data_IF_878652724200
#
_entry.id   IF_878652724200
#
_cell.length_a   1.000
_cell.length_b   1.000
_cell.length_c   1.000
_cell.angle_alpha   90.00
_cell.angle_beta   90.00
_cell.angle_gamma   90.00
#
_symmetry.space_group_name_H-M   'P 1'
#
loop_
_entity.id
_entity.type
_entity.pdbx_description
1 polymer ?
#
# COMPACT_ATOMS: atom_id res chain seq x y z
N UNK A 1 13.18 -12.64 -14.99
CA UNK A 1 12.89 -11.30 -14.90
C UNK A 1 12.25 -11.41 -13.45
N UNK A 2 11.89 -12.59 -12.58
CA UNK A 2 11.81 -12.57 -11.27
C UNK A 2 13.08 -12.22 -10.23
N UNK A 3 14.55 -12.04 -10.19
CA UNK A 3 14.95 -11.94 -9.60
C UNK A 3 15.79 -10.56 -9.41
N UNK A 4 15.01 -9.66 -10.46
CA UNK A 4 15.50 -8.39 -10.32
C UNK A 4 14.51 -7.59 -9.69
N UNK A 5 13.29 -8.43 -8.13
CA UNK A 5 12.27 -7.74 -7.29
C UNK A 5 13.49 -7.50 -6.50
N UNK A 6 12.87 -6.31 -5.15
CA UNK A 6 13.22 -6.45 -4.39
C UNK A 6 12.32 -6.70 -2.88
N UNK A 7 12.32 -8.70 -3.87
CA UNK A 7 11.84 -9.68 -2.79
C UNK A 7 12.57 -10.90 -3.15
N UNK A 8 12.98 -11.57 -2.03
CA UNK A 8 13.90 -12.36 -1.99
C UNK A 8 13.07 -13.83 -2.71
N UNK A 9 14.49 -14.01 -3.49
CA UNK A 9 14.29 -15.06 -4.43
C UNK A 9 13.45 -16.34 -4.22
N UNK A 10 13.22 -16.80 -3.53
CA UNK A 10 12.48 -17.52 -3.12
C UNK A 10 10.60 -17.44 -3.14
N UNK A 11 10.55 -16.28 -2.96
CA UNK A 11 9.02 -15.78 -2.79
C UNK A 11 8.95 -16.15 -3.81
N UNK A 12 9.53 -15.43 -5.28
CA UNK A 12 9.22 -15.34 -6.95
C UNK A 12 8.46 -16.88 -7.19
N UNK A 13 9.30 -17.96 -6.88
CA UNK A 13 8.95 -19.35 -7.47
C UNK A 13 7.19 -19.87 -7.42
N UNK A 14 6.92 -19.51 -6.02
CA UNK A 14 5.52 -19.77 -5.84
C UNK A 14 4.76 -18.78 -6.26
N UNK A 15 4.56 -17.47 -7.04
CA UNK A 15 3.98 -16.44 -7.20
C UNK A 15 3.65 -16.83 -8.88
N UNK A 16 1.95 -16.04 -9.22
CA UNK A 16 1.45 -16.49 -10.50
C UNK A 16 2.31 -15.39 -11.38
N UNK A 17 2.01 -15.60 -12.44
CA UNK A 17 2.59 -14.72 -13.61
C UNK A 17 2.03 -13.26 -13.28
N UNK A 18 0.63 -13.11 -12.98
CA UNK A 18 -0.13 -12.11 -13.33
C UNK A 18 0.91 -11.02 -11.38
N UNK A 19 1.27 -11.28 -10.69
CA UNK A 19 1.34 -11.16 -9.14
C UNK A 19 2.72 -10.45 -9.84
N UNK A 20 3.97 -11.25 -10.53
CA UNK A 20 4.78 -10.94 -10.70
C UNK A 20 5.20 -9.57 -11.60
N UNK A 21 4.09 -9.99 -12.53
CA UNK A 21 3.90 -8.49 -13.21
C UNK A 21 3.15 -6.88 -12.48
N UNK A 22 2.63 -6.94 -11.72
CA UNK A 22 1.93 -6.46 -10.80
C UNK A 22 2.86 -5.60 -9.84
N UNK A 23 3.80 -6.47 -8.93
CA UNK A 23 5.01 -6.00 -8.01
C UNK A 23 6.20 -5.28 -8.96
N UNK A 24 6.31 -5.86 -10.42
CA UNK A 24 7.25 -5.01 -11.19
C UNK A 24 7.07 -4.06 -11.59
N UNK A 25 5.77 -3.72 -12.02
CA UNK A 25 5.22 -2.33 -12.38
C UNK A 25 5.10 -1.36 -11.08
N UNK A 26 4.65 -1.87 -10.17
CA UNK A 26 4.71 -0.83 -8.98
C UNK A 26 6.59 -0.65 -8.29
N UNK A 27 7.33 -1.55 -8.48
CA UNK A 27 8.32 -1.23 -7.85
C UNK A 27 9.10 -0.02 -9.37
N UNK A 28 8.96 -0.62 -10.75
CA UNK A 28 9.32 0.67 -11.53
C UNK A 28 8.57 2.00 -11.31
N UNK A 29 7.48 1.87 -11.17
CA UNK A 29 6.60 3.79 -10.89
C UNK A 29 7.76 3.21 -8.96
N UNK A 30 8.06 2.97 -8.14
CA UNK A 30 8.29 3.44 -7.02
C UNK A 30 9.76 4.24 -7.00
N UNK A 31 10.60 3.91 -8.40
CA UNK A 31 11.66 3.68 -8.83
C UNK A 31 11.42 5.47 -9.59
N UNK A 32 10.70 5.86 -10.16
CA UNK A 32 10.47 6.68 -10.98
C UNK A 32 11.04 6.15 -12.14
N UNK A 33 11.03 5.18 -12.87
CA UNK A 33 11.91 4.27 -14.17
C UNK A 33 10.53 4.63 -14.82
N UNK A 34 9.01 4.23 -14.84
CA UNK A 34 7.95 4.45 -15.70
C UNK A 34 7.16 6.22 -15.08
N UNK A 35 8.34 6.88 -15.69
CA UNK A 35 7.72 8.42 -15.23
C UNK A 35 6.20 8.36 -15.87
N UNK A 36 6.14 7.18 -16.87
CA UNK A 36 5.06 8.22 -18.04
C UNK A 36 3.57 7.54 -17.56
N UNK A 37 3.52 6.61 -16.61
CA UNK A 37 2.85 5.33 -16.32
C UNK A 37 1.92 5.79 -14.73
N UNK A 38 0.51 6.59 -14.58
CA UNK A 38 0.32 7.19 -14.23
C UNK A 38 -0.23 6.39 -12.48
N UNK A 39 0.13 6.82 -11.59
CA UNK A 39 -0.65 5.64 -10.24
C UNK A 39 -1.74 5.58 -9.92
N UNK A 40 -2.68 4.65 -10.19
CA UNK A 40 -3.85 4.89 -10.02
C UNK A 40 -4.25 5.20 -8.80
N UNK A 41 -6.14 6.22 -8.42
CA UNK A 41 -6.67 6.43 -7.41
C UNK A 41 -6.54 5.51 -6.70
N UNK A 42 -5.73 5.69 -5.08
CA UNK A 42 -5.50 4.36 -3.99
C UNK A 42 -4.63 3.37 -4.47
N UNK A 43 -4.08 3.47 -5.63
CA UNK A 43 -2.62 2.52 -5.94
C UNK A 43 -2.00 2.09 -4.76
N UNK A 44 -1.46 0.97 -4.43
CA UNK A 44 -0.51 1.02 -3.57
C UNK A 44 0.70 0.47 -3.98
N UNK A 45 1.58 1.26 -4.03
CA UNK A 45 3.02 1.21 -4.63
C UNK A 45 4.17 0.35 -3.81
N UNK A 46 3.94 0.59 -3.10
CA UNK A 46 5.02 0.08 -1.78
C UNK A 46 4.18 0.10 -0.35
N UNK A 47 4.59 -1.13 0.03
CA UNK A 47 4.34 -1.49 1.25
C UNK A 47 5.68 -1.93 2.36
N UNK A 48 5.80 -1.64 3.55
CA UNK A 48 7.19 -2.81 4.26
C UNK A 48 6.90 -3.81 4.68
N UNK A 49 8.08 -4.76 5.27
CA UNK A 49 7.67 -6.47 5.31
C UNK A 49 6.76 -6.50 6.41
N UNK A 50 7.09 -5.84 7.39
CA UNK A 50 6.45 -5.95 8.77
C UNK A 50 4.74 -6.09 8.76
N UNK A 51 4.02 -5.35 7.85
CA UNK A 51 3.09 -5.41 7.31
C UNK A 51 2.05 -6.77 7.40
N UNK A 52 2.76 -7.93 7.25
CA UNK A 52 2.48 -9.50 7.67
C UNK A 52 2.80 -9.59 9.14
N UNK A 53 3.70 -9.12 9.91
CA UNK A 53 3.61 -9.40 11.83
C UNK A 53 2.81 -8.71 11.67
N UNK A 54 2.03 -7.81 11.81
CA UNK A 54 1.19 -6.26 12.46
C UNK A 54 0.01 -6.47 12.29
N UNK A 55 -0.44 -6.51 10.45
CA UNK A 55 -1.86 -7.10 10.09
C UNK A 55 -2.17 -8.20 9.82
N UNK A 56 -1.24 -9.37 9.77
CA UNK A 56 -1.29 -10.49 8.97
C UNK A 56 -1.51 -10.41 7.55
N UNK A 57 -1.19 -9.58 6.67
CA UNK A 57 -1.46 -9.64 5.32
C UNK A 57 0.02 -9.04 4.25
N UNK A 58 -0.31 -10.55 3.74
CA UNK A 58 0.90 -10.27 2.77
C UNK A 58 1.37 -8.86 1.69
N UNK A 59 2.31 -8.82 1.62
CA UNK A 59 2.68 -7.61 0.44
C UNK A 59 2.60 -8.03 -0.93
N UNK A 60 2.41 -9.04 -0.98
CA UNK A 60 2.24 -9.73 -2.47
C UNK A 60 0.57 -9.36 -2.93
N UNK A 61 -0.41 -9.31 -1.90
CA UNK A 61 -1.60 -9.57 -1.87
C UNK A 61 -1.79 -7.69 -2.00
N UNK A 62 -1.18 -6.84 -1.57
CA UNK A 62 -1.82 -5.76 -1.14
C UNK A 62 -0.55 -4.64 -2.71
N UNK A 63 0.21 -4.96 -3.04
CA UNK A 63 1.01 -4.10 -3.77
C UNK A 63 0.09 -4.13 -5.13
N UNK A 64 -0.19 -2.97 -5.71
CA UNK A 64 -0.65 -2.99 -6.83
C UNK A 64 -1.89 -3.45 -7.06
N UNK A 65 -2.76 -3.37 -6.00
CA UNK A 65 -3.82 -3.19 -5.64
C UNK A 65 -4.84 -2.22 -4.80
N UNK A 66 -5.92 -1.70 -4.66
CA UNK A 66 -6.38 -0.29 -4.14
C UNK A 66 -6.32 -0.79 -3.11
N UNK A 67 -6.01 0.50 -2.23
CA UNK A 67 -5.72 0.75 -0.62
C UNK A 67 -7.29 0.61 -0.02
N UNK A 68 -8.53 0.91 -1.07
CA UNK A 68 -9.72 0.90 -0.47
C UNK A 68 -10.71 -0.82 -0.13
N UNK A 69 -9.41 -1.67 -1.09
CA UNK A 69 -9.76 -3.23 -0.68
C UNK A 69 -9.84 -3.55 0.74
N UNK A 70 -8.57 -2.95 1.69
CA UNK A 70 -8.31 -3.22 2.84
C UNK A 70 -8.90 -2.09 4.05
N UNK A 71 -9.22 -1.10 3.71
CA UNK A 71 -9.94 -0.05 4.25
C UNK A 71 -11.03 -0.20 4.68
N UNK A 72 -11.88 0.17 5.71
CA UNK A 72 -12.98 0.45 6.32
C UNK A 72 -13.84 1.44 4.92
N UNK A 73 -15.38 0.56 5.01
CA UNK A 73 -15.74 1.76 3.82
C UNK A 73 -16.05 3.14 4.03
N UNK A 74 -16.18 3.05 5.57
CA UNK A 74 -16.57 4.12 6.05
C UNK A 74 -15.48 5.73 5.85
N UNK A 75 -14.25 5.14 5.57
CA UNK A 75 -13.22 6.06 6.12
C UNK A 75 -12.77 6.00 4.22
N UNK A 76 -13.46 5.88 3.30
CA UNK A 76 -13.09 5.50 2.11
C UNK A 76 -12.76 7.14 1.67
N UNK A 77 -13.86 7.94 1.90
CA UNK A 77 -14.19 9.31 1.51
C UNK A 77 -12.93 9.98 2.24
N UNK A 78 -12.87 10.34 3.54
CA UNK A 78 -11.62 10.39 4.21
C UNK A 78 -10.32 11.29 3.75
N UNK A 79 -9.62 9.30 3.60
CA UNK A 79 -8.99 9.14 2.73
C UNK A 79 -8.51 9.62 1.23
N UNK A 80 -9.81 9.71 0.47
CA UNK A 80 -10.42 10.13 -0.90
C UNK A 80 -9.20 11.75 -1.29
N UNK A 81 -10.34 12.30 0.22
CA UNK A 81 -10.47 13.60 0.42
C UNK A 81 -8.65 14.27 0.45
N UNK A 82 -8.43 13.31 1.07
CA UNK A 82 -6.93 13.63 1.76
C UNK A 82 -5.35 13.16 0.64
N UNK A 83 -5.95 12.41 -0.14
CA UNK A 83 -5.00 12.19 -1.87
C UNK A 83 -5.37 13.10 -2.84
N UNK A 84 -6.55 13.50 -2.66
CA UNK A 84 -6.60 14.81 -3.47
C UNK A 84 -6.71 15.97 -3.21
N UNK A 85 -6.39 16.48 -1.71
CA UNK A 85 -5.69 17.41 -1.10
C UNK A 85 -4.27 17.94 -1.88
N UNK A 86 -3.63 16.80 -1.62
CA UNK A 86 -2.53 16.68 -2.20
C UNK A 86 -2.08 17.04 -3.66
N UNK A 87 -2.98 16.22 -4.68
CA UNK A 87 -3.00 16.48 -6.26
C UNK A 87 -3.08 18.01 -6.34
N UNK A 88 -3.91 18.83 -5.61
CA UNK A 88 -4.07 20.01 -5.74
C UNK A 88 -2.98 21.03 -5.43
N UNK A 89 -2.40 20.83 -4.17
CA UNK A 89 -0.69 21.61 -3.90
C UNK A 89 0.12 21.62 -4.60
N UNK A 90 0.48 20.58 -5.84
CA UNK A 90 1.46 19.92 -6.45
C UNK A 90 1.49 21.19 -8.23
N UNK A 91 0.08 21.84 -7.96
CA UNK A 91 -0.13 22.91 -8.61
C UNK A 91 0.67 24.67 -9.32
N UNK A 92 1.22 24.72 -7.63
CA UNK A 92 1.37 25.99 -6.76
C UNK A 92 2.33 26.09 -6.33
N UNK A 93 3.20 25.35 -5.95
CA UNK A 93 4.42 25.15 -4.84
C UNK A 93 5.73 24.29 -5.13
N UNK A 94 6.57 25.04 -4.60
CA UNK A 94 7.87 24.12 -4.72
C UNK A 94 8.01 22.79 -4.20
N UNK A 95 8.82 22.01 -4.75
CA UNK A 95 9.27 20.48 -4.06
C UNK A 95 10.11 20.71 -2.98
N UNK A 96 9.05 20.74 -1.80
CA UNK A 96 9.76 20.35 -0.77
C UNK A 96 9.06 18.89 0.04
N UNK A 97 10.20 18.04 0.32
CA UNK A 97 10.00 16.61 0.85
C UNK A 97 9.31 16.66 1.91
N UNK A 98 8.81 17.52 2.09
CA UNK A 98 7.56 17.63 3.70
C UNK A 98 5.58 16.85 3.76
N UNK A 99 5.69 16.53 2.55
CA UNK A 99 4.00 16.26 1.95
C UNK A 99 3.71 14.86 2.89
N UNK A 100 3.72 14.98 3.98
CA UNK A 100 3.33 13.82 4.96
C UNK A 100 2.08 14.06 5.37
N UNK A 101 1.35 13.06 4.79
CA UNK A 101 0.09 12.85 5.12
C UNK A 101 -0.17 12.41 6.01
N UNK A 102 -1.05 13.04 7.52
CA UNK A 102 -1.20 11.68 8.76
C UNK A 102 -2.70 11.75 8.48
N UNK A 103 -3.58 10.49 8.45
CA UNK A 103 -4.61 10.47 8.86
C UNK A 103 -4.40 9.08 9.65
N UNK A 104 -5.83 8.69 10.39
CA UNK A 104 -6.47 7.64 10.84
C UNK A 104 -6.93 7.10 10.19
N UNK A 105 -7.14 5.83 9.73
CA UNK A 105 -8.05 4.80 9.35
C UNK A 105 -8.15 3.91 9.86
N UNK A 106 -9.15 2.75 9.78
CA UNK A 106 -9.44 1.47 9.71
C UNK A 106 -8.48 0.68 8.60
N UNK A 107 -8.14 -0.27 8.96
CA UNK A 107 -7.71 -1.09 7.83
C UNK A 107 -7.63 -2.82 8.41
N UNK A 108 -7.76 -3.54 7.52
CA UNK A 108 -8.29 -4.80 8.03
C UNK A 108 -7.01 -5.36 8.66
N UNK A 109 -7.17 -5.73 9.30
CA UNK A 109 -6.12 -7.23 10.24
C UNK A 109 -6.83 -8.66 10.26
N UNK A 110 -5.65 -9.45 9.63
CA UNK A 110 -6.34 -11.07 9.26
C UNK A 110 -6.16 -11.61 11.31
N UNK A 111 -5.38 -10.94 11.52
CA UNK A 111 -5.04 -11.64 13.11
C UNK A 111 -6.43 -11.63 13.40
N UNK A 112 -7.00 -12.45 14.75
CA UNK A 112 -7.72 -12.70 15.33
C UNK A 112 -7.16 -12.12 16.94
N UNK A 113 -7.84 -11.77 18.24
CA UNK A 113 -7.43 -11.64 19.23
C UNK A 113 -6.11 -12.96 20.06
N UNK A 114 -6.59 -14.01 19.49
CA UNK A 114 -5.99 -15.00 19.95
C UNK A 114 -4.77 -15.14 19.00
N UNK A 115 -4.23 -14.03 18.23
CA UNK A 115 -2.91 -14.95 17.44
C UNK A 115 -2.99 -15.06 16.07
N UNK A 116 -4.42 -15.92 15.78
CA UNK A 116 -4.31 -16.73 14.98
C UNK A 116 -4.62 -16.19 13.37
N UNK A 117 -3.85 -16.02 12.34
CA UNK A 117 -4.40 -15.58 11.20
C UNK A 117 -5.57 -16.39 10.43
N UNK A 118 -6.54 -15.30 9.64
CA UNK A 118 -7.57 -15.66 9.15
C UNK A 118 -7.89 -15.19 8.10
N UNK A 119 -8.71 -15.21 7.33
CA UNK A 119 -9.00 -14.96 5.64
C UNK A 119 -9.31 -13.71 5.78
N UNK A 120 -9.21 -12.89 4.71
CA UNK A 120 -9.05 -11.40 4.48
C UNK A 120 -10.39 -10.91 4.39
N UNK A 121 -11.64 -12.14 4.22
CA UNK A 121 -13.16 -11.95 4.02
C UNK A 121 -13.79 -11.71 5.54
N UNK A 122 -12.96 -12.15 6.17
CA UNK A 122 -13.24 -12.65 8.10
C UNK A 122 -12.89 -11.84 8.83
N UNK A 123 -11.55 -10.50 8.08
CA UNK A 123 -10.48 -9.64 8.46
C UNK A 123 -11.23 -9.10 9.90
N UNK A 124 -10.83 -8.48 10.94
CA UNK A 124 -11.48 -7.19 11.76
C UNK A 124 -10.93 -5.82 11.13
N UNK A 125 -11.53 -5.22 11.71
CA UNK A 125 -10.67 -3.56 11.33
C UNK A 125 -10.21 -3.54 12.54
N UNK A 126 -8.90 -2.92 12.19
CA UNK A 126 -8.12 -2.13 13.64
C UNK A 126 -7.81 -0.69 13.43
N UNK A 127 -7.95 0.17 13.90
CA UNK A 127 -7.50 1.68 13.91
C UNK A 127 -5.91 1.74 13.61
N UNK A 128 -5.16 2.15 12.52
CA UNK A 128 -3.78 2.70 12.23
C UNK A 128 -4.19 3.79 11.81
N UNK A 129 -2.61 4.40 12.47
CA UNK A 129 -2.26 5.89 12.42
C UNK A 129 -0.72 5.51 11.95
N UNK A 130 -1.10 6.29 10.44
CA UNK A 130 0.58 6.45 10.32
C UNK A 130 1.10 7.98 10.10
N UNK A 131 2.17 8.25 10.76
CA UNK A 131 2.43 9.73 10.78
C UNK A 131 2.87 10.29 9.70
N UNK A 132 2.99 9.18 8.32
CA UNK A 132 4.37 9.56 7.36
C UNK A 132 3.86 8.51 6.33
N UNK A 133 2.30 8.81 5.60
CA UNK A 133 2.10 8.17 4.18
C UNK A 133 2.82 9.23 3.31
N UNK A 134 3.92 8.94 2.77
CA UNK A 134 4.37 9.00 1.87
C UNK A 134 4.10 8.84 0.33
N UNK A 135 3.55 9.29 -0.35
CA UNK A 135 2.81 9.22 -1.73
C UNK A 135 2.53 8.01 -1.99
N UNK A 136 1.17 7.45 -1.80
CA UNK A 136 0.93 6.13 -1.73
C UNK A 136 1.69 4.81 -1.36
N UNK A 137 2.56 5.46 -0.53
CA UNK A 137 3.32 4.59 0.19
C UNK A 137 2.65 4.32 1.66
N UNK A 138 2.27 2.49 1.72
CA UNK A 138 1.94 2.62 2.93
C UNK A 138 3.38 2.55 3.99
N UNK A 139 3.58 2.78 4.95
CA UNK A 139 5.05 2.18 5.80
C UNK A 139 4.48 1.78 6.99
N UNK A 140 4.14 0.77 7.13
CA UNK A 140 3.94 -0.09 8.58
C UNK A 140 5.14 -0.73 9.24
N UNK A 141 5.63 0.39 10.21
CA UNK A 141 5.97 0.45 11.00
C UNK A 141 5.59 0.56 12.71
#
# INVERSE_FOLDING_TARGET
MANCLPIAANVTRHMDKASIMRLSIAYMKQKQVLQHLPVKDGEVIYVSETIEDYLGLKQLDIIGNSIYDYVHPCDHKEMKDAFNAKHSKLNHAEINDENEITFVTRIKCTFTEKGKCINLKSAAYKVYYDPKIISNRLNIV
#
